data_IF_569721973240
#
_entry.id   IF_569721973240
#
_cell.length_a   1.000
_cell.length_b   1.000
_cell.length_c   1.000
_cell.angle_alpha   90.00
_cell.angle_beta   90.00
_cell.angle_gamma   90.00
#
_symmetry.space_group_name_H-M   'P 1'
#
loop_
_entity.id
_entity.type
_entity.pdbx_description
1 polymer ?
#
# COMPACT_ATOMS: atom_id res chain seq x y z
N UNK A 1 -8.04 -9.84 9.27
CA UNK A 1 -6.58 -9.69 9.06
C UNK A 1 -6.81 -9.23 7.77
N UNK A 2 -6.78 -7.74 7.46
CA UNK A 2 -7.21 -7.37 5.65
C UNK A 2 -5.83 -7.76 4.84
N UNK A 3 -7.05 -8.14 3.65
CA UNK A 3 -5.79 -8.47 2.68
C UNK A 3 -5.35 -7.44 1.91
N UNK A 4 -4.19 -6.65 2.14
CA UNK A 4 -3.69 -5.83 1.28
C UNK A 4 -3.37 -6.54 0.25
N UNK A 5 -4.00 -5.90 -0.87
CA UNK A 5 -3.03 -6.53 -2.28
C UNK A 5 -1.56 -6.54 -1.87
N UNK A 6 -0.62 -6.85 -2.39
CA UNK A 6 0.99 -7.09 -1.90
C UNK A 6 1.43 -6.17 -3.42
N UNK A 7 0.79 -6.10 -4.53
CA UNK A 7 1.06 -5.53 -5.51
C UNK A 7 0.84 -3.75 -5.66
N UNK A 8 -0.31 -3.01 -4.96
CA UNK A 8 -0.49 -2.49 -4.96
C UNK A 8 0.25 -1.14 -4.35
N UNK A 9 0.74 0.46 -5.63
CA UNK A 9 1.50 1.22 -5.23
C UNK A 9 1.32 1.67 -3.69
N UNK A 10 1.73 1.96 -2.69
CA UNK A 10 1.11 2.71 -1.19
C UNK A 10 1.96 4.15 -1.41
N UNK A 11 2.99 4.26 -1.44
CA UNK A 11 3.66 5.62 -1.84
C UNK A 11 4.48 5.51 -2.96
N UNK A 12 5.19 7.05 -3.35
CA UNK A 12 6.31 6.73 -4.61
C UNK A 12 7.28 7.30 -3.87
N UNK A 13 8.45 7.11 -4.43
CA UNK A 13 9.87 7.67 -3.52
C UNK A 13 10.58 8.29 -4.80
N UNK A 14 10.86 9.65 -4.31
CA UNK A 14 11.34 10.46 -5.23
C UNK A 14 13.10 11.00 -4.87
N UNK A 15 13.62 11.10 -5.95
CA UNK A 15 15.24 11.12 -5.84
C UNK A 15 15.22 12.60 -6.71
N UNK A 16 15.81 13.60 -5.83
CA UNK A 16 16.21 15.13 -7.27
C UNK A 16 15.19 15.09 -7.95
N UNK A 17 14.00 14.93 -7.24
CA UNK A 17 12.30 15.37 -8.49
C UNK A 17 12.20 14.73 -8.68
N UNK A 18 13.01 13.31 -9.46
CA UNK A 18 12.27 11.67 -10.51
C UNK A 18 11.89 11.24 -9.31
N UNK A 19 10.97 10.87 -9.79
CA UNK A 19 10.21 9.13 -9.00
C UNK A 19 11.30 8.01 -9.24
N UNK A 20 11.16 7.60 -8.50
CA UNK A 20 12.75 5.84 -8.73
C UNK A 20 12.18 4.57 -8.59
N UNK A 21 11.23 4.67 -7.47
CA UNK A 21 10.39 3.82 -7.07
C UNK A 21 8.87 3.70 -6.44
N UNK A 22 8.44 2.79 -6.34
CA UNK A 22 6.89 2.42 -5.57
C UNK A 22 7.05 1.75 -4.56
N UNK A 23 6.71 2.31 -3.25
CA UNK A 23 6.36 1.19 -2.08
C UNK A 23 5.07 0.47 -1.67
N UNK A 24 5.61 -0.87 -1.53
CA UNK A 24 4.26 -1.80 -1.49
C UNK A 24 4.39 -2.88 -0.32
N UNK A 25 3.13 -3.55 -0.27
CA UNK A 25 3.17 -4.75 0.82
C UNK A 25 3.87 -4.10 2.23
N UNK A 26 2.98 -3.14 2.56
CA UNK A 26 3.80 -2.43 3.80
C UNK A 26 3.45 -3.95 5.18
N UNK A 27 4.45 -3.89 6.18
CA UNK A 27 4.74 -4.79 7.31
C UNK A 27 4.95 -3.74 8.60
N UNK A 28 4.51 -3.76 9.55
CA UNK A 28 4.58 -3.46 10.49
C UNK A 28 5.57 -4.35 11.20
N UNK A 29 6.69 -3.14 11.77
CA UNK A 29 8.04 -3.99 12.75
C UNK A 29 8.03 -3.89 14.03
N UNK A 30 8.39 -2.92 14.41
CA UNK A 30 8.56 -2.35 15.55
C UNK A 30 7.69 -0.89 16.27
N UNK A 31 7.53 -0.81 16.91
CA UNK A 31 7.20 1.23 17.54
C UNK A 31 6.55 2.12 16.49
N UNK A 32 7.56 2.71 16.04
CA UNK A 32 6.85 3.50 14.40
C UNK A 32 7.99 3.24 12.81
N UNK A 33 8.05 2.24 13.36
CA UNK A 33 8.97 1.61 12.11
C UNK A 33 7.72 0.52 11.16
N UNK A 34 7.80 0.88 10.25
CA UNK A 34 6.90 0.22 8.80
C UNK A 34 7.94 -0.03 7.70
N UNK A 35 8.29 -1.05 7.18
CA UNK A 35 9.24 -1.62 6.00
C UNK A 35 8.47 -2.16 4.98
N UNK A 36 8.76 -1.49 3.90
CA UNK A 36 7.99 -1.96 2.71
C UNK A 36 9.22 -2.76 1.61
N UNK A 37 8.40 -3.02 0.52
CA UNK A 37 8.81 -3.79 -0.96
C UNK A 37 9.33 -2.82 -1.58
N UNK A 38 9.80 -2.26 -1.84
CA UNK A 38 10.79 -1.67 -3.04
C UNK A 38 10.57 -1.98 -4.16
N UNK A 39 9.93 -1.45 -5.02
CA UNK A 39 10.15 -1.77 -6.58
C UNK A 39 10.21 -0.41 -7.60
N UNK A 40 11.56 -0.27 -8.12
CA UNK A 40 12.32 0.30 -9.03
C UNK A 40 11.20 0.66 -9.84
N UNK A 41 11.18 1.81 -10.45
CA UNK A 41 10.69 2.41 -11.95
C UNK A 41 11.21 2.06 -13.14
N UNK A 42 12.56 1.67 -13.15
CA UNK A 42 12.95 1.52 -14.63
C UNK A 42 15.06 0.79 -13.24
N UNK A 43 15.72 0.93 -14.62
CA UNK A 43 17.23 0.13 -14.19
C UNK A 43 17.94 1.44 -13.53
N UNK A 44 17.66 2.54 -14.01
CA UNK A 44 18.14 3.36 -13.48
C UNK A 44 18.32 3.85 -12.35
N UNK A 45 16.71 4.15 -11.99
CA UNK A 45 16.14 4.25 -11.02
C UNK A 45 16.95 3.09 -9.69
N UNK A 46 16.90 1.80 -10.29
CA UNK A 46 17.62 0.38 -9.41
C UNK A 46 19.00 1.17 -8.81
N UNK A 47 19.37 1.92 -9.74
CA UNK A 47 20.90 2.31 -9.44
C UNK A 47 20.81 3.57 -8.88
N UNK A 48 20.31 4.25 -8.40
CA UNK A 48 19.92 5.48 -7.49
C UNK A 48 19.53 4.90 -6.36
N UNK A 49 18.42 4.02 -5.96
CA UNK A 49 18.14 3.16 -4.71
C UNK A 49 18.74 2.36 -4.24
N UNK A 50 20.08 1.81 -4.64
CA UNK A 50 20.92 0.78 -4.54
C UNK A 50 22.07 1.69 -3.78
N UNK A 51 22.30 3.10 -4.40
CA UNK A 51 23.26 3.82 -3.90
C UNK A 51 23.10 4.14 -2.46
N UNK A 52 24.16 3.83 -1.54
CA UNK A 52 23.80 4.06 -0.13
C UNK A 52 23.78 5.44 0.26
N UNK A 53 25.02 6.53 -0.45
CA UNK A 53 24.43 8.16 -0.69
C UNK A 53 23.23 8.37 -0.56
N UNK A 54 22.23 8.14 -1.08
CA UNK A 54 20.87 8.15 -1.52
C UNK A 54 20.09 8.63 0.21
N UNK A 55 20.38 7.48 1.20
CA UNK A 55 19.91 6.71 1.91
C UNK A 55 20.74 7.50 3.41
N UNK A 56 22.31 7.56 3.28
CA UNK A 56 22.67 8.02 4.78
C UNK A 56 22.26 9.94 4.10
N UNK A 57 22.09 10.21 3.08
CA UNK A 57 22.07 11.86 3.23
C UNK A 57 20.63 12.29 3.26
N UNK A 58 19.38 11.38 3.43
CA UNK A 58 18.22 11.09 2.94
C UNK A 58 18.04 12.32 2.46
N UNK A 59 18.31 12.34 0.89
CA UNK A 59 18.38 12.85 -0.09
C UNK A 59 16.63 11.93 -1.20
N UNK A 60 15.93 11.72 -0.67
CA UNK A 60 14.84 11.80 -0.85
C UNK A 60 13.74 12.12 -0.20
N UNK A 61 11.92 11.83 -0.67
CA UNK A 61 10.76 12.20 -0.60
C UNK A 61 9.72 11.36 -0.81
N UNK A 62 9.24 10.75 0.15
CA UNK A 62 8.06 10.13 0.16
C UNK A 62 6.70 10.56 -0.70
N UNK A 63 5.61 10.28 -1.34
CA UNK A 63 4.81 10.76 -1.82
C UNK A 63 3.29 9.78 -1.64
N UNK A 64 2.32 10.28 -1.15
CA UNK A 64 0.89 9.39 -1.47
C UNK A 64 0.97 9.49 -3.22
N UNK A 65 -0.24 8.66 -3.45
CA UNK A 65 -0.76 8.66 -4.59
C UNK A 65 -1.50 9.85 -4.91
N UNK A 66 -1.74 11.06 -3.88
CA UNK A 66 -2.17 12.23 -4.44
C UNK A 66 -1.28 13.22 -4.27
N UNK A 67 -0.04 12.92 -4.71
CA UNK A 67 1.14 13.86 -4.26
C UNK A 67 1.82 14.02 -3.21
N UNK A 68 0.72 14.25 -2.04
CA UNK A 68 1.25 14.52 -0.88
C UNK A 68 2.02 14.23 -0.15
N UNK A 69 3.03 14.79 1.10
CA UNK A 69 4.23 14.65 1.57
C UNK A 69 3.49 14.13 3.09
N UNK A 70 3.30 12.73 3.06
CA UNK A 70 2.79 12.34 4.45
C UNK A 70 3.60 12.55 5.67
N UNK A 71 5.31 12.57 5.88
CA UNK A 71 5.81 12.98 6.49
C UNK A 71 7.20 13.69 5.95
N UNK A 72 7.30 14.86 6.05
CA UNK A 72 8.86 15.37 5.63
C UNK A 72 10.28 15.25 6.37
N UNK A 73 9.71 14.35 7.32
CA UNK A 73 11.15 13.65 8.06
C UNK A 73 11.40 12.23 8.25
N UNK A 74 10.61 11.83 7.29
CA UNK A 74 10.95 10.01 6.95
C UNK A 74 12.15 10.21 6.53
N UNK A 75 12.92 8.88 7.37
CA UNK A 75 14.18 8.23 6.81
C UNK A 75 14.18 6.60 7.40
N UNK A 76 15.10 5.99 6.34
CA UNK A 76 15.55 4.76 6.50
C UNK A 76 16.20 3.95 7.26
N UNK A 77 16.19 2.99 7.64
CA UNK A 77 16.57 2.05 8.26
C UNK A 77 17.20 0.86 7.91
N UNK A 78 18.17 -0.08 8.03
CA UNK A 78 18.59 -1.49 7.51
C UNK A 78 18.68 -1.03 6.12
N UNK A 79 19.18 0.08 5.51
CA UNK A 79 19.25 0.30 3.88
C UNK A 79 20.79 -0.37 3.22
N UNK A 80 21.54 -0.59 4.18
CA UNK A 80 23.11 -1.61 4.11
C UNK A 80 22.17 -3.15 3.50
N UNK A 81 21.70 -3.94 4.01
CA UNK A 81 21.37 -5.20 3.44
C UNK A 81 20.58 -5.10 2.25
N UNK A 82 19.56 -3.92 2.08
CA UNK A 82 18.73 -3.64 1.16
C UNK A 82 19.95 -3.11 -0.14
N UNK A 83 21.14 -2.48 0.08
CA UNK A 83 21.95 -1.94 -0.86
C UNK A 83 23.12 -3.05 -1.35
N UNK A 84 22.99 -3.89 -0.75
CA UNK A 84 24.01 -5.32 -0.91
C UNK A 84 22.94 -6.20 -1.44
N UNK A 85 21.79 -5.79 -1.87
CA UNK A 85 21.01 -7.45 -2.56
C UNK A 85 20.11 -8.41 -1.62
N UNK A 86 20.88 -8.27 -0.10
CA UNK A 86 20.15 -9.52 0.52
C UNK A 86 18.51 -9.48 0.89
N UNK A 87 18.02 -8.06 0.57
CA UNK A 87 16.78 -7.77 1.06
C UNK A 87 16.16 -7.12 -0.04
N UNK A 88 14.95 -6.95 -0.97
CA UNK A 88 14.02 -6.25 -1.26
C UNK A 88 12.75 -4.87 -0.81
N UNK A 89 13.25 -4.92 0.73
CA UNK A 89 12.53 -4.41 1.70
C UNK A 89 13.56 -3.06 2.62
N UNK A 90 12.93 -1.94 2.56
CA UNK A 90 13.22 -1.12 3.21
C UNK A 90 12.25 -0.22 4.31
N UNK A 91 13.03 -0.21 5.63
CA UNK A 91 12.26 0.62 6.83
C UNK A 91 12.38 1.42 6.68
N UNK A 92 11.34 2.36 6.88
CA UNK A 92 10.80 3.56 7.35
C UNK A 92 10.71 3.98 8.61
N UNK A 93 10.81 4.83 9.13
CA UNK A 93 10.14 5.86 10.64
C UNK A 93 9.38 6.73 10.29
N UNK A 94 8.65 6.33 10.92
CA UNK A 94 6.91 7.53 10.95
C UNK A 94 6.59 7.50 9.43
N UNK A 95 6.46 6.34 8.61
CA UNK A 95 5.93 6.22 7.40
C UNK A 95 4.43 5.49 7.71
N UNK A 96 3.68 5.64 8.59
CA UNK A 96 2.86 4.69 8.51
C UNK A 96 1.89 4.39 7.29
N UNK A 97 1.37 2.88 6.70
CA UNK A 97 0.50 2.52 5.55
C UNK A 97 -0.57 3.76 5.64
N UNK A 98 -1.29 4.06 4.33
CA UNK A 98 -2.20 5.33 4.56
C UNK A 98 -3.80 4.56 5.34
N UNK A 99 -4.11 5.59 5.72
CA UNK A 99 -5.50 4.97 6.48
C UNK A 99 -6.68 4.84 5.35
N UNK A 100 -6.27 4.93 4.07
CA UNK A 100 -7.81 4.70 2.86
C UNK A 100 -7.55 3.08 3.02
N UNK A 101 -6.45 2.55 3.05
CA UNK A 101 -6.77 1.18 3.39
C UNK A 101 -7.64 0.51 4.33
N UNK A 102 -8.15 1.42 5.68
CA UNK A 102 -8.74 1.09 5.96
C UNK A 102 -10.27 1.57 5.94
N UNK A 103 -10.68 2.63 5.69
CA UNK A 103 -12.00 3.11 5.66
C UNK A 103 -11.99 2.89 3.61
N UNK A 104 -11.96 2.44 3.03
CA UNK A 104 -12.24 1.23 1.81
C UNK A 104 -13.26 0.86 1.89
N UNK A 105 -12.99 -0.25 2.84
CA UNK A 105 -13.41 -1.38 3.33
C UNK A 105 -15.16 -1.24 3.92
N UNK A 106 -15.32 -0.33 4.77
CA UNK A 106 -16.25 0.16 5.32
C UNK A 106 -17.04 0.03 4.36
N UNK A 107 -16.90 1.20 3.26
CA UNK A 107 -17.87 1.96 1.80
C UNK A 107 -18.27 0.78 1.11
N UNK A 108 -17.24 -0.18 0.91
CA UNK A 108 -16.80 -1.63 0.23
C UNK A 108 -18.09 -2.41 0.45
N UNK A 109 -17.86 -2.93 1.94
CA UNK A 109 -19.10 -4.00 2.80
C UNK A 109 -20.45 -3.34 2.70
N UNK A 110 -20.32 -2.01 2.80
CA UNK A 110 -22.06 -1.48 2.75
C UNK A 110 -22.50 -1.28 1.62
N UNK A 111 -22.21 -1.34 0.09
CA UNK A 111 -22.39 -1.32 -0.89
C UNK A 111 -22.76 -2.96 -1.48
N UNK A 112 -21.89 -3.86 -0.84
CA UNK A 112 -22.12 -5.51 -0.85
C UNK A 112 -23.33 -6.09 -0.39
N UNK A 113 -23.31 -5.04 0.89
CA UNK A 113 -24.95 -5.52 2.09
C UNK A 113 -25.84 -4.97 1.11
N UNK A 114 -25.91 -4.02 0.55
CA UNK A 114 -27.05 -2.83 -0.22
C UNK A 114 -27.61 -3.95 -0.87
N UNK A 115 -26.38 -4.01 -2.48
CA UNK A 115 -26.55 -4.97 -3.51
C UNK A 115 -27.45 -6.46 -2.99
N UNK A 116 -26.72 -6.91 -2.00
CA UNK A 116 -27.73 -8.42 -1.89
C UNK A 116 -29.27 -8.22 -1.48
N UNK A 117 -29.41 -6.94 -0.39
CA UNK A 117 -30.52 -6.51 -0.01
C UNK A 117 -31.73 -6.64 -1.36
N UNK A 118 -31.40 -5.40 -2.02
CA UNK A 118 -31.86 -5.44 -3.35
C UNK A 118 -32.06 -6.28 -3.94
N UNK A 119 -31.21 -7.33 -4.37
CA UNK A 119 -31.40 -8.32 -5.07
C UNK A 119 -32.60 -9.49 -4.03
N UNK A 120 -32.38 -9.49 -3.12
CA UNK A 120 -33.53 -10.38 -2.55
C UNK A 120 -34.91 -9.79 -2.89
N UNK A 121 -35.43 -8.19 -2.38
CA UNK A 121 -36.34 -7.80 -2.55
C UNK A 121 -37.33 -7.67 -4.31
N UNK A 122 -36.24 -8.35 -5.27
CA UNK A 122 -36.24 -8.31 -6.19
C UNK A 122 -37.02 -9.80 -7.18
N UNK A 123 -36.80 -10.43 -5.92
CA UNK A 123 -37.25 -11.74 -6.43
C UNK A 123 -38.73 -11.92 -6.66
N UNK A 124 -38.96 -12.56 -7.93
CA UNK A 124 -40.46 -12.69 -7.71
C UNK A 124 -40.76 -14.21 -6.76
N UNK A 125 -41.96 -13.91 -6.39
CA UNK A 125 -42.59 -14.86 -5.31
C UNK A 125 -43.19 -15.91 -6.16
N UNK A 126 -42.34 -17.23 -6.58
CA UNK A 126 -42.66 -18.49 -7.07
C UNK A 126 -43.71 -19.16 -6.47
N UNK A 127 -44.98 -18.93 -6.93
CA UNK A 127 -45.96 -19.93 -6.11
C UNK A 127 -46.04 -21.12 -6.15
N UNK A 128 -45.64 -21.51 -3.97
CA UNK A 128 -45.41 -23.03 -3.88
C UNK A 128 -46.62 -23.82 -5.00
N UNK A 129 -46.57 -24.84 -5.13
CA UNK A 129 -47.84 -25.97 -5.56
C UNK A 129 -48.95 -25.57 -4.61
N UNK A 130 -50.03 -25.89 -4.82
CA UNK A 130 -51.09 -26.36 -3.80
C UNK A 130 -51.13 -27.92 -4.14
N UNK A 131 -50.91 -28.83 -2.65
CA UNK A 131 -50.72 -30.16 -2.78
C UNK A 131 -52.80 -29.79 -2.51
N UNK A 132 -53.41 -30.84 -3.61
CA UNK A 132 -54.73 -31.37 -3.85
C UNK A 132 -54.44 -32.79 -2.98
N UNK A 133 -55.49 -32.62 -2.04
CA UNK A 133 -55.77 -34.14 -1.89
C UNK A 133 -56.31 -34.73 -2.49
#
# INVERSE_FOLDING_TARGET
>A
MEHIDPEEPMYELFVDGKKVATLCAPRWEDMFWCSYQIKPTDADAELVIRNTNTWETVNFTVRDSRGGIPNQHTFSGGYTDFCDGKTDRLTFRSLSPPQSTRANVALNWLKQKLSRFVYWLLQPVEKQPKNVK
#
